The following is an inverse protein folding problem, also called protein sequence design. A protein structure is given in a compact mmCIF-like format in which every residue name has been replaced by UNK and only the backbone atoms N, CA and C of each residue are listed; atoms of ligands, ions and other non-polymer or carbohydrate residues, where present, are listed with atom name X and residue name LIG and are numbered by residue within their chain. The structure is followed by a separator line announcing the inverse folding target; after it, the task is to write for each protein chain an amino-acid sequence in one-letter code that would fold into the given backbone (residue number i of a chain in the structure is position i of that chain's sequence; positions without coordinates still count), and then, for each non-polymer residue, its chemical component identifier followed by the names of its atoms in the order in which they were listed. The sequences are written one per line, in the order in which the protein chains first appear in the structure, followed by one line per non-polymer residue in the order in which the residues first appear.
data_IF_823601405006
#
_entry.id   IF_823601405006
#
_cell.length_a   1.000
_cell.length_b   1.000
_cell.length_c   1.000
_cell.angle_alpha   90.00
_cell.angle_beta   90.00
_cell.angle_gamma   90.00
#
_symmetry.space_group_name_H-M   'P 1'
#
loop_
_entity.id
_entity.type
_entity.pdbx_description
1 polymer ?
#
# COMPACT_ATOMS: atom_id res chain seq x y z
N UNK A 1 20.32 6.70 9.80
CA UNK A 1 19.31 7.80 9.31
C UNK A 1 18.14 7.23 8.32
N UNK A 2 17.13 7.49 7.97
CA UNK A 2 16.14 6.15 7.18
C UNK A 2 15.85 7.65 5.97
N UNK A 3 15.67 7.70 4.50
CA UNK A 3 15.38 8.19 3.63
C UNK A 3 14.03 7.99 3.18
N UNK A 4 13.54 7.04 3.63
CA UNK A 4 12.17 6.01 3.69
C UNK A 4 11.35 6.26 4.87
N UNK A 5 10.07 5.83 4.32
CA UNK A 5 8.71 5.58 5.36
C UNK A 5 8.89 4.27 5.34
N UNK A 6 8.46 3.27 6.13
CA UNK A 6 8.27 2.28 6.41
C UNK A 6 6.46 2.00 7.29
N UNK A 7 5.60 1.22 6.23
CA UNK A 7 4.16 1.05 7.10
C UNK A 7 4.08 -0.12 7.24
N UNK A 8 4.01 -0.74 8.48
CA UNK A 8 3.43 -1.82 8.65
C UNK A 8 1.99 -2.44 8.89
N UNK A 9 0.97 -3.44 8.24
CA UNK A 9 -0.28 -3.36 8.53
C UNK A 9 -0.23 -4.57 9.23
N UNK A 10 -1.17 -4.93 10.24
CA UNK A 10 -1.66 -6.08 10.44
C UNK A 10 -3.05 -6.90 9.74
N UNK A 11 -2.63 -7.96 9.24
CA UNK A 11 -3.55 -9.15 8.72
C UNK A 11 -4.67 -9.51 10.05
N UNK A 12 -6.44 -9.53 9.45
CA UNK A 12 -6.93 -10.17 10.41
C UNK A 12 -7.96 -11.43 9.32
N UNK A 13 -7.99 -12.26 10.29
CA UNK A 13 -9.26 -13.99 9.18
C UNK A 13 -10.35 -13.65 10.41
N UNK A 14 -10.74 -12.52 10.59
CA UNK A 14 -12.40 -12.74 11.51
C UNK A 14 -13.49 -13.19 11.12
N UNK A 15 -13.48 -12.96 9.92
CA UNK A 15 -13.99 -13.69 9.20
C UNK A 15 -14.82 -14.86 8.86
N UNK A 16 -13.47 -16.03 9.42
CA UNK A 16 -13.12 -17.30 9.33
C UNK A 16 -14.40 -17.75 11.02
N UNK A 17 -14.72 -16.84 11.77
CA UNK A 17 -15.16 -17.23 13.00
C UNK A 17 -16.19 -16.41 13.59
N UNK A 18 -17.34 -16.47 13.23
CA UNK A 18 -18.68 -16.17 13.36
C UNK A 18 -19.11 -15.61 14.62
N UNK A 19 -19.16 -16.22 16.32
CA UNK A 19 -18.97 -15.68 17.19
C UNK A 19 -18.00 -14.90 18.20
N UNK A 20 -16.93 -14.21 17.00
CA UNK A 20 -15.87 -13.06 17.23
C UNK A 20 -16.04 -11.99 17.44
N UNK A 21 -16.10 -11.09 17.98
CA UNK A 21 -16.53 -9.68 17.83
C UNK A 21 -15.05 -9.15 16.55
N UNK A 22 -15.26 -7.93 15.61
CA UNK A 22 -14.84 -7.81 15.13
C UNK A 22 -13.77 -6.48 15.48
N UNK A 23 -14.62 -6.17 16.84
CA UNK A 23 -13.68 -4.83 17.64
C UNK A 23 -12.03 -5.34 17.35
N UNK A 24 -11.25 -4.30 17.68
CA UNK A 24 -9.54 -4.67 18.09
C UNK A 24 -9.82 -3.91 19.81
N UNK A 25 -8.35 -4.03 20.13
CA UNK A 25 -8.29 -3.39 21.28
C UNK A 25 -6.92 -4.17 21.56
N UNK A 26 -6.56 -3.94 23.24
CA UNK A 26 -5.40 -4.58 23.74
C UNK A 26 -4.69 -5.97 23.61
N UNK A 27 -6.18 -6.66 23.81
CA UNK A 27 -5.97 -8.20 22.97
C UNK A 27 -5.93 -8.52 21.48
N UNK A 28 -4.69 -9.19 20.98
CA UNK A 28 -4.39 -8.95 19.86
C UNK A 28 -5.08 -10.28 19.08
N UNK A 29 -5.64 -9.88 18.16
CA UNK A 29 -6.89 -11.12 16.97
C UNK A 29 -5.85 -11.08 15.62
N UNK A 30 -4.99 -9.98 15.29
CA UNK A 30 -4.17 -10.75 14.15
C UNK A 30 -3.21 -11.10 13.64
N UNK A 31 -3.52 -12.27 11.97
CA UNK A 31 -3.24 -13.55 12.19
C UNK A 31 -1.52 -13.53 11.69
N UNK A 32 -1.15 -11.97 11.01
CA UNK A 32 0.05 -11.78 9.86
C UNK A 32 0.10 -10.12 9.86
N UNK A 33 0.99 -9.88 8.97
CA UNK A 33 0.77 -8.62 9.08
C UNK A 33 1.78 -8.79 7.75
N UNK A 34 1.77 -7.38 6.81
CA UNK A 34 2.74 -6.84 6.04
C UNK A 34 3.55 -5.65 6.19
N UNK A 35 4.70 -5.37 5.65
CA UNK A 35 5.69 -4.44 5.82
C UNK A 35 5.41 -3.48 4.21
N UNK A 36 5.52 -2.23 4.36
CA UNK A 36 5.69 -2.07 2.78
C UNK A 36 6.84 -0.35 3.13
N UNK A 37 7.20 -0.13 1.68
CA UNK A 37 8.40 0.68 1.86
C UNK A 37 8.10 1.87 0.67
N UNK A 38 8.11 2.69 0.83
CA UNK A 38 7.91 3.72 0.26
C UNK A 38 8.93 5.84 0.50
N UNK A 39 9.25 6.18 -0.18
CA UNK A 39 9.95 7.61 0.53
C UNK A 39 8.84 8.56 0.35
N UNK A 40 7.24 8.53 0.76
CA UNK A 40 6.21 9.55 1.12
C UNK A 40 5.63 8.56 2.36
N UNK A 41 4.48 8.80 3.27
CA UNK A 41 3.95 8.02 3.67
C UNK A 41 2.39 7.05 2.98
N UNK A 42 2.09 8.52 1.88
CA UNK A 42 0.71 7.53 0.93
C UNK A 42 1.50 6.50 0.45
N UNK A 43 2.60 6.47 0.06
CA UNK A 43 2.74 5.24 -1.28
C UNK A 43 3.03 4.60 -0.21
N UNK A 44 3.77 4.15 0.72
CA UNK A 44 3.96 3.28 1.59
C UNK A 44 3.02 2.34 2.22
N UNK A 45 1.59 3.35 2.91
CA UNK A 45 0.02 3.24 3.35
C UNK A 45 -0.37 2.52 2.18
N UNK A 46 -0.87 2.56 0.94
CA UNK A 46 -1.37 1.93 -0.18
C UNK A 46 -0.87 0.70 -0.57
N UNK A 47 0.94 0.89 -0.68
CA UNK A 47 1.40 -0.39 -0.80
C UNK A 47 1.14 -1.59 0.49
N UNK A 48 0.92 -1.29 1.18
CA UNK A 48 0.72 -2.42 2.49
C UNK A 48 -0.51 -2.36 2.72
N UNK A 49 -1.35 -1.57 2.22
CA UNK A 49 -2.58 -1.67 2.34
C UNK A 49 -3.22 -2.96 1.39
N UNK A 50 -2.22 -2.76 -0.23
CA UNK A 50 -2.23 -3.87 -1.11
C UNK A 50 -1.88 -5.75 -1.06
N UNK A 51 -0.56 -5.17 0.41
CA UNK A 51 -0.36 -6.27 0.27
C UNK A 51 -1.03 -7.29 1.27
N UNK A 52 -2.03 -6.62 2.56
CA UNK A 52 -2.76 -7.33 3.35
C UNK A 52 -4.08 -8.18 3.13
N UNK A 53 -4.42 -7.50 1.43
CA UNK A 53 -5.83 -8.32 0.82
C UNK A 53 -5.67 -8.13 -0.91
N UNK A 54 -5.84 -9.30 -1.06
CA UNK A 54 -5.73 -9.47 -2.57
C UNK A 54 -6.99 -8.84 -3.45
N UNK A 55 -8.29 -8.30 -2.22
CA UNK A 55 -9.38 -7.81 -3.07
C UNK A 55 -9.09 -6.14 -2.52
N UNK A 56 -8.07 -6.06 -1.77
CA UNK A 56 -8.28 -4.71 -1.52
C UNK A 56 -7.09 -3.79 -2.20
N UNK A 57 -7.16 -2.53 -3.51
CA UNK A 57 -6.93 -2.06 -4.60
C UNK A 57 -5.71 -0.90 -3.77
N UNK A 58 -5.96 -0.30 -2.43
CA UNK A 58 -5.51 0.61 -2.17
C UNK A 58 -6.78 1.21 -0.82
N UNK A 59 -6.17 2.25 -1.05
CA UNK A 59 -7.14 3.11 0.30
C UNK A 59 -8.33 3.94 -0.36
N UNK A 60 -8.87 2.85 -0.56
CA UNK A 60 -10.38 2.68 -0.99
C UNK A 60 -11.42 3.53 -0.46
N UNK A 61 -12.81 4.49 -0.94
CA UNK A 61 -13.39 5.00 -0.28
C UNK A 61 -14.75 4.30 -0.25
N UNK A 62 -15.16 3.58 -0.84
CA UNK A 62 -16.30 2.47 -1.23
C UNK A 62 -16.48 1.35 -0.85
N UNK A 63 -15.24 0.79 0.00
CA UNK A 63 -15.74 -0.51 0.41
C UNK A 63 -16.36 -0.75 1.68
N UNK A 64 -16.20 0.45 2.22
CA UNK A 64 -17.30 0.45 3.79
C UNK A 64 -18.21 1.89 3.23
N UNK A 65 -19.29 1.96 3.67
CA UNK A 65 -19.89 3.02 4.19
C UNK A 65 -19.47 3.49 5.51
N UNK A 66 -19.54 5.03 5.99
CA UNK A 66 -19.69 5.67 7.27
C UNK A 66 -20.23 4.91 8.10
N UNK A 67 -19.48 5.16 9.30
CA UNK A 67 -20.17 4.74 10.39
C UNK A 67 -19.05 5.04 11.68
N UNK A 68 -19.74 6.51 11.97
CA UNK A 68 -19.06 6.73 13.30
C UNK A 68 -18.49 5.75 14.59
N UNK A 69 -19.66 4.75 14.29
CA UNK A 69 -19.18 3.89 15.90
C UNK A 69 -17.87 3.35 16.05
N UNK A 70 -17.82 2.68 14.77
CA UNK A 70 -16.27 2.19 13.87
C UNK A 70 -15.38 2.86 13.76
N UNK A 71 -15.63 3.79 13.61
CA UNK A 71 -14.40 5.45 13.68
C UNK A 71 -13.77 5.53 15.47
N UNK A 72 -14.97 5.62 16.15
CA UNK A 72 -14.61 5.69 17.83
C UNK A 72 -14.10 4.49 18.43
N UNK A 73 -15.12 2.92 17.94
CA UNK A 73 -14.79 1.86 18.52
C UNK A 73 -13.77 0.74 16.81
N UNK A 74 -12.46 0.64 17.12
CA UNK A 74 -11.71 0.67 16.37
C UNK A 74 -11.86 -1.20 15.67
N UNK A 75 -12.24 -1.45 14.43
CA UNK A 75 -12.49 -2.63 13.97
C UNK A 75 -11.61 -3.31 12.85
N UNK A 76 -11.15 -4.34 12.68
CA UNK A 76 -10.47 -4.84 11.39
C UNK A 76 -10.23 -3.84 10.03
N UNK A 77 -11.43 -3.07 9.87
CA UNK A 77 -11.93 -2.45 8.70
C UNK A 77 -11.65 -1.03 8.84
N UNK A 78 -11.73 -0.49 10.06
CA UNK A 78 -11.73 0.68 10.32
C UNK A 78 -11.42 1.77 9.05
N UNK A 79 -10.31 1.51 8.36
CA UNK A 79 -9.42 2.28 7.67
C UNK A 79 -10.09 2.40 6.20
N UNK A 80 -10.96 1.74 5.90
CA UNK A 80 -12.10 1.98 5.07
C UNK A 80 -13.25 2.68 5.41
N UNK A 81 -13.89 2.49 6.57
CA UNK A 81 -14.58 3.90 7.09
C UNK A 81 -13.79 5.29 7.33
N UNK A 82 -13.05 5.07 7.75
CA UNK A 82 -11.90 6.39 7.46
C UNK A 82 -11.81 7.36 5.90
N UNK A 83 -11.50 5.94 4.78
CA UNK A 83 -11.63 6.37 3.63
C UNK A 83 -12.67 7.49 3.22
N UNK A 84 -14.12 6.69 3.83
CA UNK A 84 -15.89 6.81 3.49
C UNK A 84 -15.64 7.94 4.26
N UNK A 85 -15.20 8.29 5.41
CA UNK A 85 -16.29 9.84 5.87
C UNK A 85 -15.01 10.75 5.66
N UNK A 86 -13.56 10.52 5.22
CA UNK A 86 -12.71 11.68 4.37
C UNK A 86 -13.66 12.03 3.44
N UNK A 87 -13.86 10.55 2.37
CA UNK A 87 -14.83 11.18 0.98
C UNK A 87 -16.12 11.70 1.26
N UNK A 88 -16.75 11.98 1.94
CA UNK A 88 -18.27 12.81 2.98
C UNK A 88 -17.89 13.78 3.41
N UNK A 89 -16.34 14.59 3.40
CA UNK A 89 -15.54 16.09 3.87
C UNK A 89 -16.08 16.07 5.23
N UNK A 90 -15.89 15.02 6.09
CA UNK A 90 -15.35 14.84 7.34
C UNK A 90 -14.23 15.75 7.77
N UNK A 91 -13.96 16.64 8.53
CA UNK A 91 -12.29 17.81 8.48
C UNK A 91 -11.72 16.43 9.52
N UNK A 92 -10.74 16.79 9.72
CA UNK A 92 -9.40 16.31 9.71
C UNK A 92 -10.05 16.29 11.63
N UNK A 93 -9.97 17.51 11.95
CA UNK A 93 -10.50 17.65 13.37
C UNK A 93 -11.33 16.48 14.01
N UNK A 94 -12.61 16.16 13.31
CA UNK A 94 -13.51 15.70 13.55
C UNK A 94 -12.94 14.19 13.89
N UNK A 95 -12.56 13.67 12.73
CA UNK A 95 -11.76 12.60 12.79
C UNK A 95 -11.02 12.25 13.84
N UNK A 96 -9.96 13.22 14.09
CA UNK A 96 -9.54 13.18 15.09
C UNK A 96 -10.25 12.75 16.49
N UNK A 97 -11.19 13.82 16.54
CA UNK A 97 -11.82 13.56 18.15
C UNK A 97 -12.47 12.05 18.27
N UNK A 98 -12.92 11.74 16.63
CA UNK A 98 -13.49 10.11 16.65
C UNK A 98 -12.49 8.98 16.75
N UNK A 99 -11.41 9.26 16.67
CA UNK A 99 -10.42 8.26 16.26
C UNK A 99 -8.68 8.43 17.13
N UNK A 100 -8.44 9.32 17.53
CA UNK A 100 -7.38 9.56 18.46
C UNK A 100 -5.97 9.49 17.44
N UNK A 101 -6.80 9.07 16.08
CA UNK A 101 -5.37 8.86 15.10
C UNK A 101 -4.92 10.32 14.81
N UNK A 102 -3.65 10.62 14.89
CA UNK A 102 -2.71 11.54 14.79
C UNK A 102 -3.23 12.67 13.91
N UNK A 103 -3.33 14.08 13.77
CA UNK A 103 -3.25 15.00 12.93
C UNK A 103 -2.71 14.88 11.38
N UNK A 104 -1.31 14.37 11.43
CA UNK A 104 -0.19 14.47 10.87
C UNK A 104 -1.04 12.88 10.06
N UNK A 105 -1.14 11.93 10.33
CA UNK A 105 -1.47 10.44 9.75
C UNK A 105 -3.15 10.53 8.64
N UNK A 106 -4.07 11.92 9.63
CA UNK A 106 -5.15 12.09 8.76
C UNK A 106 -5.17 12.76 7.66
N UNK A 107 -4.32 13.96 7.87
CA UNK A 107 -3.80 14.88 6.49
C UNK A 107 -3.41 13.96 5.33
N UNK A 108 -2.67 13.23 5.73
CA UNK A 108 -2.09 12.14 4.81
C UNK A 108 -2.80 11.21 4.44
N UNK A 109 -3.88 10.65 4.68
CA UNK A 109 -5.02 9.99 4.69
C UNK A 109 -6.06 10.62 3.43
N UNK A 110 -6.26 12.39 3.86
CA UNK A 110 -6.78 13.19 3.58
C UNK A 110 -6.43 13.35 1.84
N UNK A 111 -4.82 13.64 1.94
CA UNK A 111 -4.66 13.71 0.52
C UNK A 111 -4.93 12.50 -0.74
N UNK A 112 -4.97 11.66 -0.26
CA UNK A 112 -5.05 10.05 -0.98
C UNK A 112 -6.83 10.47 -1.48
N UNK A 113 -7.49 10.80 -0.72
CA UNK A 113 -8.67 11.05 -0.90
C UNK A 113 -9.08 12.18 -1.79
N UNK A 114 -7.82 13.12 -1.76
CA UNK A 114 -8.91 14.17 -2.44
C UNK A 114 -7.86 14.24 -3.72
N UNK A 115 -7.10 13.30 -4.54
CA UNK A 115 -6.59 12.97 -5.22
C UNK A 115 -7.66 11.69 -5.92
N UNK A 116 -7.72 10.82 -5.14
CA UNK A 116 -9.17 9.85 -5.75
C UNK A 116 -9.81 11.02 -6.49
N UNK A 117 -10.54 11.99 -5.48
CA UNK A 117 -11.67 12.64 -6.22
C UNK A 117 -11.11 13.07 -7.36
N UNK A 118 -9.93 13.93 -7.23
CA UNK A 118 -9.55 14.62 -8.74
C UNK A 118 -9.02 13.60 -10.03
N UNK A 119 -8.90 11.94 -9.52
CA UNK A 119 -9.33 11.41 -10.64
C UNK A 119 -10.11 11.03 -11.32
N UNK A 120 -11.42 11.23 -10.19
CA UNK A 120 -12.39 10.96 -10.73
C UNK A 120 -13.45 11.77 -11.41
N UNK A 121 -12.87 12.95 -11.31
CA UNK A 121 -13.15 14.19 -11.99
C UNK A 121 -12.61 14.06 -13.37
N UNK A 122 -12.34 13.72 -13.84
CA UNK A 122 -11.42 13.20 -15.12
C UNK A 122 -12.20 12.69 -16.23
N UNK A 123 -12.42 12.96 -17.70
CA UNK A 123 -13.39 12.13 -18.31
C UNK A 123 -12.43 11.42 -19.00
N UNK A 124 -12.52 10.15 -19.62
CA UNK A 124 -12.05 8.70 -19.68
C UNK A 124 -11.03 9.27 -21.02
N UNK A 125 -10.24 8.75 -20.95
CA UNK A 125 -9.31 9.20 -22.06
C UNK A 125 -8.32 10.20 -22.07
N UNK A 126 -8.32 11.26 -21.10
CA UNK A 126 -7.79 12.70 -21.02
C UNK A 126 -6.71 13.14 -20.44
N UNK A 127 -6.60 11.41 -19.36
CA UNK A 127 -5.40 11.60 -18.18
C UNK A 127 -3.82 11.92 -19.03
N UNK A 128 -3.35 13.04 -17.97
CA UNK A 128 -2.00 13.87 -18.19
C UNK A 128 -0.52 12.86 -18.17
N UNK A 129 -0.08 12.89 -18.35
CA UNK A 129 1.34 12.30 -17.84
C UNK A 129 2.03 12.72 -16.33
N UNK A 130 1.39 14.13 -15.99
CA UNK A 130 1.86 14.53 -15.00
C UNK A 130 1.01 13.84 -14.00
N UNK A 131 -0.82 13.96 -14.12
CA UNK A 131 -1.59 13.40 -13.19
C UNK A 131 -1.01 11.94 -12.70
N UNK A 132 -0.76 11.07 -13.87
CA UNK A 132 -0.61 9.93 -13.73
C UNK A 132 0.72 9.69 -13.02
N UNK A 133 1.39 10.59 -13.44
CA UNK A 133 3.32 10.21 -12.12
C UNK A 133 2.69 10.38 -10.96
N UNK A 134 1.77 11.73 -10.31
CA UNK A 134 1.54 11.97 -8.93
C UNK A 134 0.97 10.76 -8.46
N UNK A 135 -0.09 10.28 -9.43
CA UNK A 135 -0.98 9.24 -8.36
C UNK A 135 0.25 7.81 -7.99
N UNK A 136 0.86 7.78 -9.05
CA UNK A 136 1.75 7.00 -8.83
C UNK A 136 2.84 7.14 -7.60
N UNK A 137 3.14 8.42 -7.73
CA UNK A 137 3.93 9.26 -6.37
C UNK A 137 3.68 8.42 -5.07
N UNK A 138 2.44 8.68 -4.76
CA UNK A 138 1.16 8.80 -3.66
C UNK A 138 0.71 6.93 -3.36
N UNK A 139 1.49 6.35 -4.56
CA UNK A 139 1.17 4.70 -4.55
C UNK A 139 0.23 4.31 -5.13
N UNK A 140 -0.76 4.91 -5.63
CA UNK A 140 -2.12 4.43 -6.52
C UNK A 140 -1.62 3.01 -7.06
N UNK A 141 -2.50 2.06 -7.27
CA UNK A 141 -2.12 0.94 -8.26
C UNK A 141 -2.77 1.55 -9.38
N UNK A 142 -2.68 0.63 -10.80
CA UNK A 142 -3.19 0.85 -11.66
C UNK A 142 -4.53 0.56 -12.27
N UNK A 143 -4.72 -0.69 -11.19
CA UNK A 143 -5.78 -1.03 -11.11
C UNK A 143 -7.33 0.08 -10.35
N UNK A 144 -6.77 0.82 -9.30
CA UNK A 144 -7.19 2.30 -8.21
C UNK A 144 -7.48 2.82 -9.37
N UNK A 145 -6.37 3.67 -10.19
CA UNK A 145 -6.58 4.41 -11.49
C UNK A 145 -7.56 4.20 -12.80
N UNK A 146 -7.56 2.68 -12.75
CA UNK A 146 -7.77 2.20 -13.88
C UNK A 146 -9.65 2.48 -13.18
N UNK A 147 -10.23 1.96 -12.10
CA UNK A 147 -11.44 2.45 -11.72
C UNK A 147 -12.03 3.83 -11.48
N UNK A 148 -11.03 4.55 -10.71
CA UNK A 148 -11.26 6.04 -10.66
C UNK A 148 -12.23 6.66 -12.34
N UNK A 149 -10.99 6.46 -13.11
CA UNK A 149 -11.18 7.01 -14.73
C UNK A 149 -12.03 6.19 -15.26
N UNK A 150 -12.53 4.97 -15.09
CA UNK A 150 -13.53 4.27 -15.93
C UNK A 150 -13.27 3.85 -16.65
N UNK A 151 -11.94 3.17 -16.70
CA UNK A 151 -10.88 2.46 -17.85
C UNK A 151 -10.69 0.94 -17.50
N UNK A 152 -9.55 -0.03 -17.79
CA UNK A 152 -8.79 -0.68 -17.69
C UNK A 152 -7.50 -0.62 -17.05
N UNK A 153 -7.31 -1.83 -16.30
CA UNK A 153 -6.20 -1.89 -15.42
C UNK A 153 -5.15 -1.99 -16.45
N UNK A 154 -5.10 -2.91 -17.53
CA UNK A 154 -4.48 -2.76 -18.93
C UNK A 154 -4.54 -1.69 -19.63
N UNK A 155 -4.95 -1.06 -20.22
CA UNK A 155 -4.86 0.15 -20.49
C UNK A 155 -3.90 1.55 -19.98
N UNK A 156 -4.64 1.18 -18.33
CA UNK A 156 -3.47 2.48 -17.57
C UNK A 156 -2.17 1.78 -17.76
N UNK A 157 -1.72 0.66 -17.31
CA UNK A 157 -0.54 -0.05 -17.57
C UNK A 157 0.14 0.52 -18.85
N UNK A 158 -0.46 0.07 -19.93
CA UNK A 158 0.05 0.32 -21.58
C UNK A 158 0.21 2.04 -21.21
N UNK A 159 -0.79 3.00 -21.12
CA UNK A 159 -0.37 4.30 -20.83
C UNK A 159 0.85 4.66 -20.45
N UNK A 160 1.10 4.08 -18.71
CA UNK A 160 2.05 4.32 -18.14
C UNK A 160 3.67 3.92 -18.81
N UNK A 161 3.68 2.64 -19.35
CA UNK A 161 4.84 2.48 -20.23
C UNK A 161 5.21 3.33 -21.26
N UNK A 162 4.12 3.82 -22.13
CA UNK A 162 3.86 4.72 -23.29
C UNK A 162 4.71 6.19 -22.66
N UNK A 163 3.92 7.06 -21.40
CA UNK A 163 4.78 7.81 -20.77
C UNK A 163 5.93 7.62 -20.25
N UNK A 164 6.70 6.37 -20.34
CA UNK A 164 7.71 6.17 -19.74
C UNK A 164 7.81 6.05 -17.90
N UNK A 165 6.40 6.20 -17.47
CA UNK A 165 6.34 6.31 -15.85
C UNK A 165 6.77 4.76 -15.48
N UNK A 166 8.26 4.86 -14.99
CA UNK A 166 8.21 3.27 -13.94
C UNK A 166 8.72 3.53 -13.08
N UNK A 167 8.78 2.57 -12.09
CA UNK A 167 9.36 2.67 -11.28
C UNK A 167 10.69 2.36 -10.37
N UNK A 168 11.75 3.12 -9.68
CA UNK A 168 13.03 3.12 -9.34
C UNK A 168 13.19 2.17 -8.32
N UNK A 169 14.06 1.41 -8.79
CA UNK A 169 14.62 0.94 -7.46
C UNK A 169 16.00 1.13 -6.97
N UNK A 170 15.82 1.13 -5.26
CA UNK A 170 16.20 1.40 -4.29
C UNK A 170 16.66 0.81 -3.10
N UNK A 171 17.85 0.97 -2.90
CA UNK A 171 18.65 0.33 -1.66
C UNK A 171 18.71 0.62 -0.75
N UNK A 172 18.39 -0.23 0.57
CA UNK A 172 18.14 0.00 1.95
C UNK A 172 19.67 -0.11 2.65
N UNK A 173 20.25 1.21 2.67
CA UNK A 173 21.82 1.19 3.46
C UNK A 173 21.91 1.38 4.76
N UNK A 174 20.73 1.54 5.58
CA UNK A 174 20.62 1.77 7.70
C UNK A 174 21.09 3.62 7.45
N UNK A 175 21.94 3.97 6.37
CA UNK A 175 22.52 5.43 6.47
C UNK A 175 21.79 6.35 5.70
N UNK A 176 21.05 6.35 5.28
CA UNK A 176 20.83 7.66 4.36
C UNK A 176 21.28 7.88 3.22
N UNK A 177 21.76 6.32 2.08
CA UNK A 177 23.09 7.00 1.44
C UNK A 177 24.25 7.70 1.85
N UNK A 178 24.86 7.72 2.88
CA UNK A 178 26.02 8.46 3.70
C UNK A 178 26.85 7.44 3.30
N UNK A 179 27.21 6.22 3.20
CA UNK A 179 27.70 5.23 2.61
C UNK A 179 27.53 3.84 1.76
N UNK A 180 28.03 3.53 1.22
CA UNK A 180 27.45 2.62 -0.32
C UNK A 180 27.37 1.27 0.34
N UNK A 181 25.88 1.21 0.31
CA UNK A 181 25.48 -0.06 0.81
C UNK A 181 26.18 -1.56 0.19
N UNK A 182 26.76 -2.17 1.13
CA UNK A 182 27.45 -3.96 0.29
C UNK A 182 26.14 -4.84 0.20
N UNK A 183 25.06 -4.74 0.35
CA UNK A 183 23.84 -5.12 0.32
C UNK A 183 22.77 -5.33 -1.08
N UNK A 184 22.27 -6.08 -1.43
CA UNK A 184 20.69 -5.37 -2.33
C UNK A 184 19.50 -5.72 -1.59
N UNK A 185 19.88 -5.67 -0.30
CA UNK A 185 18.18 -5.00 -0.03
C UNK A 185 17.39 -4.44 -0.22
N UNK A 186 16.10 -4.57 -1.34
CA UNK A 186 15.74 -3.46 -2.33
C UNK A 186 13.92 -3.09 -2.45
N UNK A 187 13.56 -1.98 -2.83
CA UNK A 187 12.39 -1.25 -2.44
C UNK A 187 11.86 -0.61 -4.23
N UNK A 188 11.05 -1.19 -4.47
CA UNK A 188 10.87 -0.14 -5.63
C UNK A 188 10.18 1.02 -5.07
N UNK A 189 10.13 2.80 -5.88
CA UNK A 189 9.54 3.90 -5.53
C UNK A 189 9.47 4.61 -7.16
N UNK A 190 8.22 5.59 -7.11
CA UNK A 190 7.66 6.56 -7.84
C UNK A 190 8.98 7.53 -7.85
N UNK A 191 9.29 7.95 -6.20
CA UNK A 191 9.91 9.30 -5.80
C UNK A 191 11.40 9.04 -5.75
N UNK A 192 11.89 8.16 -7.12
CA UNK A 192 13.14 8.15 -7.54
C UNK A 192 13.42 8.93 -9.19
N UNK A 193 15.10 8.99 -9.01
CA UNK A 193 15.10 9.56 -10.86
C UNK A 193 16.25 8.56 -11.33
N UNK A 194 16.40 7.70 -10.64
CA UNK A 194 17.67 6.83 -10.84
C UNK A 194 17.53 5.54 -10.35
N UNK A 195 17.62 4.29 -10.62
CA UNK A 195 18.23 3.22 -10.19
C UNK A 195 19.58 3.24 -9.37
N UNK A 196 19.52 2.55 -8.17
CA UNK A 196 20.78 2.37 -7.27
C UNK A 196 21.33 1.15 -7.39
N UNK A 197 21.08 0.30 -8.72
CA UNK A 197 21.73 -1.23 -9.29
C UNK A 197 21.84 -0.92 -10.65
N UNK A 198 22.82 -1.68 -11.31
CA UNK A 198 22.43 -2.37 -12.67
C UNK A 198 21.52 -3.31 -12.49
N UNK A 199 20.97 -3.93 -13.77
CA UNK A 199 19.98 -4.95 -14.31
C UNK A 199 20.39 -5.96 -15.14
N UNK A 200 21.41 -6.94 -14.68
CA UNK A 200 21.86 -7.90 -15.13
C UNK A 200 20.90 -8.95 -15.52
N UNK A 201 20.94 -9.59 -16.80
CA UNK A 201 20.53 -10.87 -17.41
C UNK A 201 20.70 -12.31 -16.90
N UNK A 202 19.40 -13.18 -17.36
CA UNK A 202 19.47 -14.53 -16.52
C UNK A 202 19.50 -14.39 -15.04
N UNK A 203 18.67 -13.80 -14.50
CA UNK A 203 18.12 -14.06 -13.54
C UNK A 203 17.10 -15.09 -12.91
N UNK A 204 17.07 -15.89 -11.83
CA UNK A 204 15.96 -16.46 -11.09
C UNK A 204 15.17 -15.77 -10.14
N UNK A 205 13.61 -15.88 -10.13
CA UNK A 205 12.88 -14.88 -9.27
C UNK A 205 12.14 -16.33 -8.19
N UNK A 206 12.53 -15.84 -7.27
CA UNK A 206 11.70 -16.81 -6.34
C UNK A 206 10.75 -15.45 -5.73
N UNK A 207 9.62 -15.96 -5.74
CA UNK A 207 8.33 -15.76 -5.48
C UNK A 207 7.40 -15.73 -3.79
N UNK A 208 7.70 -15.03 -2.57
CA UNK A 208 7.17 -15.27 -1.57
C UNK A 208 5.78 -15.68 -1.54
N UNK A 209 5.14 -16.22 -0.06
CA UNK A 209 4.30 -16.15 0.00
C UNK A 209 2.90 -15.49 0.61
N UNK A 210 3.76 -13.95 0.48
CA UNK A 210 2.79 -12.53 1.26
C UNK A 210 2.72 -12.78 2.59
N UNK A 211 1.62 -12.33 2.67
CA UNK A 211 1.28 -11.97 4.25
C UNK A 211 0.73 -13.29 4.96
N UNK A 212 1.04 -13.86 6.03
CA UNK A 212 0.57 -14.75 7.07
C UNK A 212 -0.93 -14.64 6.98
N UNK A 213 -1.91 -15.92 6.72
CA UNK A 213 -3.02 -16.17 7.08
C UNK A 213 -3.70 -17.62 7.51
N UNK A 214 -4.54 -17.76 8.06
CA UNK A 214 -5.01 -19.26 8.63
C UNK A 214 -4.87 -20.12 7.54
N UNK A 215 -4.48 -21.20 7.37
CA UNK A 215 -4.39 -22.02 6.00
C UNK A 215 -2.84 -21.48 5.29
N UNK A 216 -2.45 -20.48 5.29
CA UNK A 216 -0.78 -20.09 4.48
C UNK A 216 -0.08 -19.60 5.55
N UNK A 217 1.12 -19.70 5.94
CA UNK A 217 1.91 -19.65 7.56
C UNK A 217 3.12 -20.30 7.12
N UNK A 218 3.66 -20.06 7.83
CA UNK A 218 5.63 -20.22 7.62
C UNK A 218 6.27 -21.61 6.99
N UNK A 219 5.15 -22.51 6.57
CA UNK A 219 5.70 -23.78 5.89
C UNK A 219 5.84 -23.28 4.50
N UNK A 220 5.15 -22.40 3.83
CA UNK A 220 5.41 -21.88 2.67
C UNK A 220 6.61 -20.87 2.24
N UNK A 221 7.11 -20.33 3.16
CA UNK A 221 8.07 -19.59 3.56
C UNK A 221 9.23 -20.67 3.78
N UNK A 222 9.25 -21.46 4.47
CA UNK A 222 10.07 -22.85 4.33
C UNK A 222 10.53 -22.84 3.05
N UNK A 223 9.73 -23.27 2.19
CA UNK A 223 9.68 -23.85 0.77
C UNK A 223 10.32 -22.56 -0.01
N UNK A 224 9.98 -21.82 -0.13
CA UNK A 224 10.84 -20.68 -0.62
C UNK A 224 12.20 -20.42 -0.48
N UNK A 225 12.34 -20.15 0.72
CA UNK A 225 14.33 -20.29 1.54
C UNK A 225 14.67 -21.28 1.10
N UNK A 226 13.94 -22.56 1.05
CA UNK A 226 14.77 -24.28 0.69
C UNK A 226 14.84 -23.87 -0.69
N UNK A 227 13.88 -23.13 -1.39
CA UNK A 227 14.51 -23.13 -2.97
C UNK A 227 15.40 -22.21 -2.92
N UNK A 228 15.31 -21.37 -2.40
CA UNK A 228 16.39 -20.07 -2.55
C UNK A 228 17.94 -20.41 -2.39
N UNK A 229 18.27 -21.54 -1.43
CA UNK A 229 19.21 -22.18 -0.60
C UNK A 229 19.86 -23.36 -1.69
N UNK A 230 19.07 -23.78 -2.20
CA UNK A 230 19.32 -24.47 -3.93
C UNK A 230 19.60 -23.77 -5.08
N UNK A 231 19.29 -22.46 -4.92
CA UNK A 231 19.44 -22.24 -6.52
C UNK A 231 20.40 -21.36 -6.08
N UNK A 232 21.39 -21.05 -4.87
CA UNK A 232 22.44 -20.61 -4.80
C UNK A 232 23.76 -21.05 -4.50
N UNK A 233 23.60 -22.69 -4.54
CA UNK A 233 24.95 -23.63 -4.74
C UNK A 233 24.88 -23.69 -6.46
#
# INVERSE_FOLDING_TARGET
SLDYCVVKIPRWDLAKFNRVSTKIGSSMKSVGEVMAIGRNFEEAFQKALRMVDENVNGFDPYLKKVNENELREPTDKRMFVLAAALRQNYSVEKLYELTKIDRWFLGKFKNIIDYYQTLESIDSGSITPNILKTAKQMGFSDKQVAVAIKSTELAVRKLREEFKITPFVKQIDTVAAEWPATTNYLYLTYNGSTHDLDFPKDLTMVLGSGVYRIGSSVEFDWCAVGCLRELKK
#
